data_IF_143265267720
#
_entry.id   IF_143265267720
#
_cell.length_a   1.000
_cell.length_b   1.000
_cell.length_c   1.000
_cell.angle_alpha   90.00
_cell.angle_beta   90.00
_cell.angle_gamma   90.00
#
_symmetry.space_group_name_H-M   'P 1'
#
loop_
_entity.id
_entity.type
_entity.pdbx_description
1 polymer ?
#
# COMPACT_ATOMS: atom_id res chain seq x y z
N UNK A 1 3.43 -8.79 -1.45
CA UNK A 1 4.16 -10.04 -1.03
C UNK A 1 4.33 -11.66 -1.78
N UNK A 2 5.64 -11.23 -2.28
CA UNK A 2 6.06 -12.76 -2.98
C UNK A 2 4.91 -13.11 -4.78
N UNK A 3 3.65 -12.15 -4.51
CA UNK A 3 2.86 -12.08 -5.98
C UNK A 3 3.56 -11.36 -7.29
N UNK A 4 3.94 -12.45 -8.24
CA UNK A 4 4.25 -12.09 -9.38
C UNK A 4 2.97 -11.42 -10.19
N UNK A 5 3.60 -10.04 -10.64
CA UNK A 5 3.22 -8.98 -11.03
C UNK A 5 2.45 -8.11 -10.61
N UNK A 6 2.53 -8.53 -8.95
CA UNK A 6 1.82 -7.43 -7.90
C UNK A 6 2.84 -6.45 -7.45
N UNK A 7 3.23 -4.70 -8.66
CA UNK A 7 4.03 -4.35 -8.34
C UNK A 7 3.58 -2.58 -8.32
N UNK A 8 2.17 -2.71 -7.86
CA UNK A 8 1.70 -1.07 -7.37
C UNK A 8 2.01 -0.39 -6.64
N UNK A 9 2.26 -1.08 -5.34
CA UNK A 9 2.79 -0.75 -4.23
C UNK A 9 4.07 -0.26 -4.44
N UNK A 10 5.04 -0.74 -4.87
CA UNK A 10 6.64 -0.41 -5.38
C UNK A 10 6.31 0.94 -6.09
N UNK A 11 5.47 0.57 -7.37
CA UNK A 11 5.59 1.89 -8.25
C UNK A 11 5.04 3.26 -7.64
N UNK A 12 4.63 3.49 -6.64
CA UNK A 12 4.58 4.17 -5.44
C UNK A 12 5.39 4.63 -4.70
N UNK A 13 6.23 3.89 -4.36
CA UNK A 13 7.31 4.23 -3.29
C UNK A 13 8.24 4.51 -4.09
N UNK A 14 8.77 4.17 -5.03
CA UNK A 14 9.42 4.72 -6.80
C UNK A 14 9.65 5.54 -7.18
N UNK A 15 8.16 5.88 -7.41
CA UNK A 15 7.54 7.08 -7.56
C UNK A 15 7.34 8.09 -7.41
N UNK A 16 6.54 8.45 -5.99
CA UNK A 16 6.56 9.21 -5.03
C UNK A 16 6.16 8.45 -3.62
N UNK A 17 7.38 8.63 -3.07
CA UNK A 17 7.51 8.05 -1.33
C UNK A 17 7.15 8.69 -0.62
N UNK A 18 7.30 10.44 -0.80
CA UNK A 18 6.82 11.58 -0.26
C UNK A 18 5.16 11.25 0.12
N UNK A 19 4.44 10.80 -0.87
CA UNK A 19 2.88 10.84 -0.40
C UNK A 19 2.57 9.59 0.74
N UNK A 20 3.62 8.69 0.85
CA UNK A 20 3.44 7.74 1.86
C UNK A 20 3.80 8.32 3.21
N UNK A 21 5.05 9.06 3.31
CA UNK A 21 5.61 9.71 4.50
C UNK A 21 4.40 10.83 4.80
N UNK A 22 3.56 11.60 4.01
CA UNK A 22 2.45 12.94 4.16
C UNK A 22 1.33 11.90 4.90
N UNK A 23 1.04 10.76 4.45
CA UNK A 23 0.25 10.16 4.14
C UNK A 23 0.04 9.50 6.15
N UNK A 24 1.08 8.66 6.37
CA UNK A 24 1.32 8.05 7.38
C UNK A 24 1.69 9.03 8.66
N UNK A 25 2.22 10.39 8.59
CA UNK A 25 1.89 11.32 9.63
C UNK A 25 0.70 12.05 9.43
N UNK A 26 -0.12 11.89 8.82
CA UNK A 26 -1.57 12.12 8.60
C UNK A 26 -2.24 11.35 9.73
N UNK A 27 -1.92 10.45 9.69
CA UNK A 27 -2.81 9.40 10.35
C UNK A 27 -2.63 8.89 11.75
N UNK A 28 -1.00 9.26 11.80
CA UNK A 28 -0.37 9.24 13.08
C UNK A 28 -0.97 10.15 14.03
N UNK A 29 -1.11 11.27 13.54
CA UNK A 29 -1.79 12.77 14.27
C UNK A 29 -3.29 12.10 14.66
N UNK A 30 -3.69 11.63 13.38
CA UNK A 30 -5.52 11.12 13.71
C UNK A 30 -5.44 10.00 14.93
N UNK A 31 -4.64 8.91 14.92
CA UNK A 31 -4.44 8.28 15.81
C UNK A 31 -4.18 8.05 17.22
N UNK A 32 -2.49 9.12 17.22
CA UNK A 32 -1.89 9.79 18.72
C UNK A 32 -1.10 8.60 18.52
N UNK A 33 0.00 8.17 17.21
CA UNK A 33 1.11 7.01 17.28
C UNK A 33 2.35 8.27 17.30
N UNK A 34 3.22 7.60 17.37
CA UNK A 34 4.21 8.25 17.67
C UNK A 34 5.34 7.51 16.86
N UNK A 35 5.27 6.21 16.22
CA UNK A 35 6.04 5.39 15.36
C UNK A 35 5.16 4.90 14.40
N UNK A 36 6.03 4.48 13.53
CA UNK A 36 5.43 4.02 12.23
C UNK A 36 6.22 3.25 11.73
N UNK A 37 5.98 2.23 10.62
CA UNK A 37 6.75 1.07 10.24
C UNK A 37 6.33 0.73 8.57
N UNK A 38 7.34 1.32 7.78
CA UNK A 38 6.61 0.59 6.49
C UNK A 38 7.87 -0.85 6.05
N UNK A 39 7.35 -2.20 5.82
CA UNK A 39 7.27 -3.25 5.14
C UNK A 39 7.65 -3.02 4.26
N UNK A 40 8.64 -3.57 3.70
CA UNK A 40 9.19 -3.34 2.26
C UNK A 40 10.02 -5.09 1.68
N UNK A 41 9.57 -5.46 1.31
CA UNK A 41 10.41 -6.87 0.49
C UNK A 41 11.86 -6.31 -0.24
N UNK A 42 12.73 -7.14 0.65
CA UNK A 42 14.30 -7.09 0.13
C UNK A 42 14.44 -6.06 -1.34
N UNK A 43 14.09 -7.08 -2.16
CA UNK A 43 14.01 -6.84 -3.68
C UNK A 43 13.21 -6.26 -4.31
N UNK A 44 12.98 -4.95 -3.57
CA UNK A 44 12.55 -3.68 -4.44
C UNK A 44 13.77 -2.40 -3.96
N UNK A 45 15.17 -2.84 -4.53
CA UNK A 45 15.94 -1.76 -3.09
C UNK A 45 15.94 -0.70 -3.61
N UNK A 46 15.63 0.34 -5.33
CA UNK A 46 15.24 1.04 -5.45
C UNK A 46 14.24 1.89 -4.67
N UNK A 47 12.70 0.89 -4.29
CA UNK A 47 11.69 1.97 -3.41
C UNK A 47 12.35 1.99 -2.33
N UNK A 48 13.28 0.79 -1.46
CA UNK A 48 13.78 0.91 -0.22
C UNK A 48 14.69 3.15 -0.02
N UNK A 49 15.60 2.40 -1.20
CA UNK A 49 16.92 4.09 -1.08
C UNK A 49 15.55 5.21 -1.13
N UNK A 50 14.70 4.89 -2.33
CA UNK A 50 13.94 6.11 -2.54
C UNK A 50 13.19 7.05 -1.40
N UNK A 51 12.44 5.57 -0.43
CA UNK A 51 11.39 5.81 0.64
C UNK A 51 12.36 6.51 1.69
N UNK A 52 13.77 6.10 1.68
CA UNK A 52 14.75 6.21 3.18
C UNK A 52 15.37 7.46 2.66
N UNK A 53 15.67 8.03 1.32
CA UNK A 53 15.57 9.53 0.86
C UNK A 53 14.76 10.25 1.54
N UNK A 54 13.07 9.82 0.93
CA UNK A 54 12.02 10.95 1.45
C UNK A 54 11.68 10.94 3.20
N UNK A 55 11.99 9.91 3.79
CA UNK A 55 12.11 10.26 5.23
C UNK A 55 13.17 10.95 5.73
N UNK A 56 14.67 10.95 5.24
CA UNK A 56 15.58 11.45 5.92
C UNK A 56 15.60 13.09 5.21
N UNK A 57 14.64 13.31 4.33
CA UNK A 57 14.43 14.74 3.64
C UNK A 57 13.37 15.30 4.91
N UNK A 58 12.40 14.91 5.24
CA UNK A 58 11.24 14.90 5.96
C UNK A 58 11.85 14.90 7.67
N UNK A 59 13.14 14.80 7.75
CA UNK A 59 13.19 14.64 9.06
C UNK A 59 14.62 15.96 8.93
N UNK A 60 14.91 16.02 7.71
CA UNK A 60 15.78 17.40 7.27
C UNK A 60 14.73 18.85 7.42
N UNK A 61 13.70 18.80 7.00
CA UNK A 61 13.00 19.82 7.40
C UNK A 61 11.31 19.98 7.84
N UNK A 62 12.11 18.99 9.25
CA UNK A 62 11.41 19.06 10.37
C UNK A 62 9.65 18.62 10.33
N UNK A 63 9.31 17.82 9.58
CA UNK A 63 8.15 16.68 9.02
C UNK A 63 8.15 15.73 9.52
N UNK A 64 9.16 14.91 10.23
CA UNK A 64 9.47 13.82 10.89
C UNK A 64 9.88 14.31 11.83
N UNK A 65 10.50 13.57 13.33
CA UNK A 65 10.77 13.24 14.84
C UNK A 65 10.00 14.29 15.79
N UNK A 66 10.44 15.04 16.28
CA UNK A 66 10.01 15.78 17.23
C UNK A 66 9.38 16.81 17.34
N UNK A 67 8.10 17.39 17.77
CA UNK A 67 8.05 18.60 17.82
C UNK A 67 7.68 19.27 16.47
N UNK A 68 7.06 18.51 15.82
CA UNK A 68 6.69 18.61 14.20
C UNK A 68 5.99 19.74 14.10
N UNK A 69 6.09 20.96 12.92
CA UNK A 69 5.27 22.12 13.04
C UNK A 69 5.79 23.29 14.29
N UNK A 70 6.42 22.59 15.29
CA UNK A 70 6.58 23.70 16.73
C UNK A 70 5.69 23.32 17.22
N UNK A 71 4.65 21.85 17.42
CA UNK A 71 3.60 21.43 18.07
C UNK A 71 4.36 20.32 19.23
N UNK A 72 3.50 19.83 20.32
CA UNK A 72 4.00 18.59 21.04
C UNK A 72 3.65 16.97 19.93
N UNK A 73 3.24 17.33 18.69
CA UNK A 73 3.34 16.16 17.86
C UNK A 73 4.93 15.41 17.61
N UNK A 74 5.15 13.97 17.70
CA UNK A 74 6.13 13.48 17.83
C UNK A 74 5.87 12.14 16.98
N UNK A 75 6.45 12.09 15.96
CA UNK A 75 5.98 11.07 14.75
C UNK A 75 7.56 10.57 14.45
N UNK A 76 7.68 8.97 14.41
CA UNK A 76 8.95 8.42 13.40
C UNK A 76 8.12 7.56 12.47
N UNK A 77 9.34 7.47 11.21
CA UNK A 77 9.60 6.24 10.26
C UNK A 77 10.08 5.30 10.12
N UNK A 78 10.48 3.97 10.26
CA UNK A 78 11.29 2.88 9.92
C UNK A 78 10.75 2.19 8.63
N UNK A 79 11.60 1.93 8.53
CA UNK A 79 11.81 0.87 7.09
C UNK A 79 12.32 -0.73 7.70
N UNK A 80 11.35 -1.50 7.66
CA UNK A 80 11.50 -2.91 7.80
C UNK A 80 12.01 -3.92 6.47
N UNK A 81 12.64 -4.79 6.19
CA UNK A 81 12.30 -5.55 4.88
C UNK A 81 12.78 -6.71 5.57
N UNK A 82 11.49 -7.08 4.29
CA UNK A 82 10.98 -8.36 4.46
C UNK A 82 11.69 -9.46 3.72
N UNK A 83 11.77 -11.10 3.95
CA UNK A 83 12.60 -11.84 3.36
C UNK A 83 11.87 -12.49 1.90
N UNK A 84 10.91 -11.74 1.62
CA UNK A 84 9.76 -12.44 0.67
C UNK A 84 8.89 -13.85 0.90
N UNK A 85 8.74 -13.73 1.92
CA UNK A 85 7.41 -14.64 2.63
C UNK A 85 5.89 -14.08 2.10
N UNK A 86 5.45 -14.83 1.23
CA UNK A 86 4.33 -14.46 1.01
C UNK A 86 2.94 -14.06 1.77
N UNK A 87 2.88 -15.20 2.99
CA UNK A 87 2.09 -14.98 4.23
C UNK A 87 2.61 -13.67 5.07
N UNK A 88 3.87 -13.16 4.71
CA UNK A 88 3.92 -11.63 5.48
C UNK A 88 3.03 -10.27 4.62
N UNK A 89 2.53 -10.71 3.72
CA UNK A 89 1.54 -9.86 3.13
C UNK A 89 -0.01 -10.03 4.26
N UNK A 90 -0.73 -11.14 4.52
CA UNK A 90 -1.12 -11.30 6.40
C UNK A 90 -0.76 -10.33 7.00
N UNK A 91 -1.56 -9.45 7.69
CA UNK A 91 -1.41 -8.16 8.78
C UNK A 91 -0.14 -8.58 10.13
N UNK A 92 -0.81 -10.11 10.57
CA UNK A 92 -0.23 -10.54 11.92
C UNK A 92 1.14 -11.06 11.52
N UNK A 93 1.38 -11.73 10.47
CA UNK A 93 2.30 -12.18 9.93
C UNK A 93 3.13 -11.19 10.17
N UNK A 94 3.42 -10.11 9.25
CA UNK A 94 3.75 -9.16 9.12
C UNK A 94 4.23 -8.69 10.33
N UNK A 95 3.69 -8.13 11.48
CA UNK A 95 3.83 -7.86 12.61
C UNK A 95 5.08 -9.08 12.91
N UNK A 96 4.62 -9.80 13.29
CA UNK A 96 5.21 -10.94 13.59
C UNK A 96 6.57 -10.81 12.80
N UNK A 97 7.33 -10.69 11.63
CA UNK A 97 8.14 -10.96 11.09
C UNK A 97 9.11 -9.63 11.49
N UNK A 98 8.27 -8.19 11.48
CA UNK A 98 8.55 -7.10 12.10
C UNK A 98 9.48 -7.20 13.60
N UNK A 99 8.93 -8.24 14.33
CA UNK A 99 9.64 -8.28 15.64
C UNK A 99 10.43 -9.43 15.90
N UNK A 100 10.91 -9.63 14.76
CA UNK A 100 11.98 -10.26 14.14
C UNK A 100 11.67 -11.74 14.69
N UNK A 101 10.70 -12.45 14.53
CA UNK A 101 10.39 -13.54 14.53
C UNK A 101 9.73 -14.21 13.36
N UNK A 102 9.76 -16.08 13.32
CA UNK A 102 9.01 -15.88 11.92
C UNK A 102 7.60 -15.37 11.48
N UNK A 103 7.74 -15.43 10.06
CA UNK A 103 6.50 -14.33 9.63
C UNK A 103 5.48 -15.56 9.66
N UNK A 104 4.68 -15.80 10.90
CA UNK A 104 3.16 -16.67 10.98
C UNK A 104 2.25 -15.85 11.57
N UNK A 105 0.69 -15.88 11.44
CA UNK A 105 -0.24 -15.89 11.28
C UNK A 105 -0.93 -15.27 12.88
N UNK A 106 -1.04 -14.77 13.52
CA UNK A 106 -1.71 -14.93 14.97
C UNK A 106 -3.02 -15.02 14.73
N UNK A 107 -3.93 -15.77 15.82
CA UNK A 107 -5.28 -16.09 15.80
C UNK A 107 -6.19 -14.82 16.17
N UNK A 108 -7.00 -14.54 15.65
CA UNK A 108 -7.91 -12.99 16.58
C UNK A 108 -9.02 -13.76 17.29
N UNK A 109 -9.62 -13.31 18.45
CA UNK A 109 -9.32 -12.05 18.88
C UNK A 109 -7.65 -12.55 20.03
N UNK A 110 -6.76 -11.18 20.28
CA UNK A 110 -7.30 -10.21 20.00
C UNK A 110 -6.79 -9.55 18.93
N UNK A 111 -7.52 -8.43 18.26
CA UNK A 111 -7.35 -7.50 16.88
C UNK A 111 -6.16 -6.66 16.96
N UNK A 112 -5.33 -6.37 16.19
CA UNK A 112 -4.29 -5.17 15.92
C UNK A 112 -4.26 -4.23 16.67
N UNK A 113 -5.49 -3.63 16.82
CA UNK A 113 -5.90 -2.37 17.40
C UNK A 113 -6.38 -2.20 18.57
N UNK A 114 -6.00 -3.82 19.51
CA UNK A 114 -6.21 -3.55 20.37
C UNK A 114 -4.81 -4.44 21.16
N UNK A 115 -3.95 -5.33 20.28
CA UNK A 115 -2.77 -5.86 20.51
C UNK A 115 -2.22 -6.35 19.24
N UNK A 116 -1.19 -5.28 18.46
CA UNK A 116 -0.48 -5.50 17.13
C UNK A 116 0.68 -5.43 17.81
N UNK A 117 1.68 -4.58 17.18
CA UNK A 117 3.16 -4.77 16.98
C UNK A 117 3.65 -4.36 18.39
N UNK A 118 4.87 -5.32 18.92
CA UNK A 118 5.31 -5.03 20.05
C UNK A 118 4.04 -5.22 21.37
N UNK A 119 3.15 -5.87 20.94
CA UNK A 119 1.68 -5.71 22.54
C UNK A 119 1.17 -4.61 22.17
N UNK A 120 0.87 -3.45 21.28
CA UNK A 120 1.01 -2.32 21.55
C UNK A 120 -0.38 -2.02 20.47
N UNK A 121 -1.31 -1.24 20.64
CA UNK A 121 -2.62 -0.94 19.54
C UNK A 121 -2.07 -0.51 18.28
N UNK A 122 -2.37 -1.40 17.12
CA UNK A 122 -1.81 -1.07 15.78
C UNK A 122 -2.40 -0.96 14.71
N UNK A 123 -2.82 -0.02 14.00
CA UNK A 123 -3.51 -0.13 12.34
C UNK A 123 -2.07 -0.09 11.20
N UNK A 124 -2.91 -1.36 10.54
CA UNK A 124 -1.71 -1.15 9.33
C UNK A 124 -3.05 -1.16 8.25
N UNK A 125 -2.31 -0.97 7.09
CA UNK A 125 -2.88 -0.50 6.11
C UNK A 125 -2.04 -0.51 4.50
N UNK A 126 -2.54 -1.07 3.70
CA UNK A 126 -1.71 -1.19 2.48
C UNK A 126 -1.42 0.36 1.76
N UNK A 127 -0.42 0.01 1.33
CA UNK A 127 0.50 1.76 0.35
C UNK A 127 -0.75 2.33 -0.36
N UNK A 128 -1.19 1.85 -1.10
CA UNK A 128 -2.41 1.97 -2.04
C UNK A 128 -3.53 3.03 -1.46
N UNK A 129 -3.63 2.40 -0.13
CA UNK A 129 -4.71 2.96 0.78
C UNK A 129 -4.24 4.07 1.14
N UNK A 130 -2.71 4.41 1.63
CA UNK A 130 -2.38 5.64 2.19
C UNK A 130 -1.75 6.71 1.35
N UNK A 131 -1.60 6.24 -0.20
CA UNK A 131 -1.47 7.11 -1.22
C UNK A 131 -2.56 7.84 -1.56
N UNK A 132 -3.88 7.65 -0.97
CA UNK A 132 -4.56 8.22 -1.29
C UNK A 132 -5.00 9.30 -0.31
N UNK A 133 -4.66 9.24 0.98
CA UNK A 133 -4.83 9.87 1.93
C UNK A 133 -4.75 11.68 1.82
N UNK A 134 -3.69 12.41 1.07
CA UNK A 134 -3.05 13.14 1.11
C UNK A 134 -3.96 13.64 0.10
N UNK A 135 -4.20 13.28 -0.92
CA UNK A 135 -5.18 13.83 -2.22
C UNK A 135 -6.81 13.82 -1.57
N UNK A 136 -7.25 12.79 -0.74
CA UNK A 136 -8.09 12.90 -0.22
C UNK A 136 -8.65 13.92 0.75
N UNK A 137 -7.59 14.64 1.25
CA UNK A 137 -7.66 15.82 2.26
C UNK A 137 -7.54 17.14 1.69
N UNK A 138 -6.60 17.04 0.60
CA UNK A 138 -6.51 18.29 -0.32
C UNK A 138 -7.83 18.61 -1.29
N UNK A 139 -8.20 17.50 -1.75
CA UNK A 139 -9.87 17.90 -3.13
C UNK A 139 -11.06 17.33 -2.34
N UNK A 140 -10.68 16.41 -0.68
CA UNK A 140 -12.33 16.56 0.17
C UNK A 140 -12.81 15.42 -0.13
N UNK A 141 -13.67 15.10 0.54
CA UNK A 141 -14.53 13.64 0.76
C UNK A 141 -14.91 13.60 -0.58
N UNK A 142 -15.81 14.87 -1.00
CA UNK A 142 -17.23 14.59 -1.75
C UNK A 142 -16.13 14.39 -3.68
N UNK A 143 -14.95 14.63 -3.61
CA UNK A 143 -13.86 14.42 -4.56
C UNK A 143 -13.59 12.76 -4.76
N UNK A 144 -13.37 12.42 -3.84
CA UNK A 144 -12.86 11.12 -4.11
C UNK A 144 -14.31 9.78 -4.35
N UNK A 145 -15.47 10.64 -3.23
CA UNK A 145 -16.45 9.85 -3.49
C UNK A 145 -17.13 10.02 -4.47
N UNK A 146 -17.02 10.70 -5.79
CA UNK A 146 -17.52 11.07 -7.23
C UNK A 146 -17.12 10.20 -7.40
N UNK A 147 -16.17 9.49 -7.33
CA UNK A 147 -15.27 8.24 -8.15
C UNK A 147 -15.93 6.94 -7.87
N UNK A 148 -16.28 6.02 -8.93
CA UNK A 148 -16.75 4.23 -8.73
C UNK A 148 -17.91 4.58 -8.30
N UNK A 149 -18.70 3.36 -7.59
CA UNK A 149 -20.14 3.40 -7.33
C UNK A 149 -20.43 4.11 -6.18
N UNK A 150 -21.85 3.64 -6.05
CA UNK A 150 -22.35 3.76 -4.14
C UNK A 150 -22.12 3.56 -3.72
N UNK A 151 -21.55 1.84 -3.17
CA UNK A 151 -21.25 1.25 -2.35
C UNK A 151 -19.30 0.78 -2.06
N UNK A 152 -18.97 1.47 -3.10
CA UNK A 152 -17.24 1.32 -3.51
C UNK A 152 -17.00 2.58 -4.51
N UNK A 153 -16.06 3.49 -3.30
CA UNK A 153 -15.71 4.83 -4.04
C UNK A 153 -14.58 4.75 -4.10
N UNK A 154 -13.98 5.66 -5.03
CA UNK A 154 -12.66 5.79 -5.46
C UNK A 154 -12.18 5.17 -6.63
N UNK A 155 -11.24 4.73 -7.02
CA UNK A 155 -9.94 4.19 -8.08
C UNK A 155 -9.53 2.68 -7.13
N UNK A 156 -9.25 2.01 -8.07
CA UNK A 156 -8.09 1.25 -7.74
C UNK A 156 -7.51 0.46 -8.88
N UNK A 157 -6.02 0.56 -8.49
CA UNK A 157 -4.52 -0.20 -9.63
C UNK A 157 -4.97 -1.56 -9.58
N UNK A 158 -4.63 -1.92 -10.75
CA UNK A 158 -4.70 -3.26 -11.47
C UNK A 158 -3.14 -3.12 -11.74
N UNK A 159 -2.42 -4.40 -12.11
CA UNK A 159 -1.06 -5.27 -12.60
C UNK A 159 -1.64 -6.10 -13.45
N UNK A 160 -1.62 -5.24 -14.88
CA UNK A 160 -2.02 -6.66 -15.74
C UNK A 160 -1.12 -7.26 -16.63
N UNK A 161 -1.01 -8.46 -16.40
CA UNK A 161 -0.07 -9.41 -17.13
C UNK A 161 -0.53 -10.46 -17.52
N UNK A 162 0.34 -11.64 -17.67
CA UNK A 162 0.00 -13.04 -18.30
C UNK A 162 -0.22 -12.81 -20.14
N UNK A 163 -1.44 -13.40 -20.30
CA UNK A 163 -1.38 -13.24 -22.10
C UNK A 163 -2.75 -12.08 -22.55
N UNK A 164 -1.89 -11.23 -21.93
CA UNK A 164 -2.88 -9.85 -22.76
C UNK A 164 -1.93 -8.81 -23.65
N UNK A 165 -2.62 -7.98 -24.76
CA UNK A 165 -1.61 -7.41 -25.51
C UNK A 165 -1.09 -6.41 -24.42
N UNK A 166 -1.56 -5.54 -23.89
CA UNK A 166 -0.92 -4.56 -23.40
C UNK A 166 -1.06 -4.91 -21.86
N UNK A 167 0.63 -5.03 -21.25
CA UNK A 167 1.07 -4.98 -19.91
C UNK A 167 1.31 -4.23 -19.40
N UNK A 168 1.02 -4.07 -17.85
CA UNK A 168 1.69 -2.41 -17.07
C UNK A 168 0.31 -2.26 -15.99
N UNK A 169 0.58 -1.19 -14.98
CA UNK A 169 -0.05 -1.09 -14.22
C UNK A 169 -1.60 -0.03 -15.09
N UNK A 170 -2.21 0.04 -14.46
CA UNK A 170 -3.70 0.66 -15.10
C UNK A 170 -4.48 1.08 -13.14
N UNK A 171 -5.54 2.22 -13.39
CA UNK A 171 -5.75 2.90 -12.39
C UNK A 171 -7.19 2.86 -12.91
N UNK A 172 -8.27 2.34 -12.29
CA UNK A 172 -9.66 2.71 -12.48
C UNK A 172 -10.59 2.95 -11.71
N UNK A 173 -11.76 3.33 -12.27
CA UNK A 173 -12.62 3.78 -10.99
C UNK A 173 -13.26 2.37 -10.19
N UNK A 174 -13.55 2.04 -9.12
CA UNK A 174 -14.51 1.21 -8.86
C UNK A 174 -15.76 1.20 -9.58
N UNK A 175 -16.12 -0.14 -9.81
CA UNK A 175 -17.25 -0.91 -11.09
C UNK A 175 -16.90 -0.92 -12.24
N UNK A 176 -15.61 -0.07 -12.39
CA UNK A 176 -15.18 -0.58 -14.03
C UNK A 176 -15.17 -2.17 -14.23
N UNK A 177 -15.47 -2.85 -15.81
CA UNK A 177 -16.03 -4.18 -15.52
C UNK A 177 -14.24 -4.77 -15.92
N UNK A 178 -14.33 -6.02 -16.09
CA UNK A 178 -13.60 -6.88 -16.26
C UNK A 178 -13.03 -7.29 -17.45
N UNK A 179 -14.38 -7.00 -18.17
CA UNK A 179 -13.90 -7.06 -20.05
C UNK A 179 -13.55 -5.33 -20.36
N UNK A 180 -13.71 -4.25 -19.88
CA UNK A 180 -13.22 -2.89 -19.85
C UNK A 180 -11.68 -3.18 -19.93
N UNK A 181 -11.18 -3.52 -18.95
CA UNK A 181 -9.89 -3.92 -18.20
C UNK A 181 -9.25 -4.63 -19.20
N UNK A 182 -10.03 -5.53 -19.41
CA UNK A 182 -8.79 -6.88 -20.47
C UNK A 182 -9.42 -6.10 -21.90
N UNK A 183 -10.03 -5.61 -22.23
CA UNK A 183 -10.57 -5.42 -23.89
C UNK A 183 -9.71 -3.90 -24.62
N UNK A 184 -10.46 -3.21 -23.52
CA UNK A 184 -10.69 -2.10 -23.88
C UNK A 184 -8.99 -0.92 -23.55
N UNK A 185 -8.85 -1.63 -22.40
CA UNK A 185 -7.57 -0.86 -21.82
C UNK A 185 -6.11 -2.04 -22.39
N UNK A 186 -6.47 -3.08 -21.72
CA UNK A 186 -5.61 -4.27 -21.99
C UNK A 186 -5.24 -4.69 -23.39
N UNK A 187 -6.23 -4.40 -24.87
CA UNK A 187 -6.35 -4.51 -26.10
C UNK A 187 -6.49 -5.86 -26.18
N UNK A 188 -7.36 -6.60 -25.16
CA UNK A 188 -7.77 -7.88 -25.72
C UNK A 188 -6.28 -9.27 -25.39
N UNK A 189 -7.11 -10.38 -25.82
CA UNK A 189 -5.64 -11.79 -26.06
C UNK A 189 -5.05 -11.49 -27.43
N UNK A 190 -3.90 -11.69 -27.20
CA UNK A 190 -3.06 -11.61 -28.30
C UNK A 190 -3.47 -13.17 -29.40
N UNK A 191 -2.69 -12.67 -30.77
CA UNK A 191 -3.09 -13.60 -32.21
C UNK A 191 -4.84 -13.93 -32.21
N UNK A 192 -5.82 -12.94 -31.73
CA UNK A 192 -7.07 -12.99 -31.90
C UNK A 192 -7.34 -14.32 -31.30
N UNK A 193 -6.46 -14.39 -30.32
CA UNK A 193 -7.21 -16.13 -29.07
C UNK A 193 -8.41 -15.69 -28.44
N UNK A 194 -9.48 -16.33 -28.13
CA UNK A 194 -10.96 -15.95 -27.17
C UNK A 194 -9.63 -16.17 -25.79
N UNK A 195 -10.69 -14.76 -24.99
CA UNK A 195 -10.71 -15.13 -23.73
C UNK A 195 -10.97 -16.76 -22.85
N UNK A 196 -10.27 -17.02 -21.90
CA UNK A 196 -10.57 -18.35 -21.36
C UNK A 196 -11.29 -18.03 -19.90
N UNK A 197 -9.97 -17.63 -18.78
CA UNK A 197 -10.25 -16.62 -17.33
C UNK A 197 -9.31 -15.85 -17.60
N UNK A 198 -9.66 -14.25 -16.24
CA UNK A 198 -8.41 -13.88 -15.76
C UNK A 198 -8.55 -14.42 -14.06
N UNK A 199 -7.67 -14.73 -13.84
CA UNK A 199 -7.49 -14.36 -12.04
C UNK A 199 -7.35 -13.34 -11.54
N UNK A 200 -8.03 -12.70 -10.31
CA UNK A 200 -7.31 -11.62 -9.96
C UNK A 200 -7.25 -11.69 -8.25
N UNK A 201 -6.18 -11.02 -7.46
CA UNK A 201 -6.17 -11.34 -5.84
C UNK A 201 -5.01 -12.47 -5.93
N UNK A 202 -4.13 -12.68 -6.93
CA UNK A 202 -2.98 -13.60 -6.76
C UNK A 202 -3.56 -14.79 -7.36
N UNK A 203 -2.41 -15.90 -6.29
CA UNK A 203 -2.58 -17.32 -6.44
C UNK A 203 -3.91 -18.07 -5.54
N UNK A 204 -4.04 -16.99 -5.15
CA UNK A 204 -5.34 -17.66 -4.26
C UNK A 204 -6.99 -17.10 -4.62
N UNK A 205 -6.95 -16.17 -5.51
CA UNK A 205 -8.00 -15.30 -6.47
C UNK A 205 -8.62 -16.41 -7.04
#
# INVERSE_FOLDING_TARGET
EGDPGAFMDRSVLEGDPHVVVEAMAIAAYAIGSNQGYVYIRAEYPIAVQRLQKAIDSAHEHGLLGKNIFGTDFDFDLEIRLGAGAFVCGEETALMTSIEGKRGEPRPRPPFPAVKGLFGKPTILNNVETYANVPAIIRNGAAWFASMGTEKSKGTKVFALGGKIVNTGLVEVPMGTTLREIIYDIGGGIPNGKKFKAAQTGGPSG
#
